data_IF_668292430198
#
_entry.id   IF_668292430198
#
_cell.length_a   1.000
_cell.length_b   1.000
_cell.length_c   1.000
_cell.angle_alpha   90.00
_cell.angle_beta   90.00
_cell.angle_gamma   90.00
#
_symmetry.space_group_name_H-M   'P 1'
#
loop_
_entity.id
_entity.type
_entity.pdbx_description
1 polymer ?
#
# COMPACT_ATOMS: atom_id res chain seq x y z
N UNK A 1 33.54 -8.67 -31.16
CA UNK A 1 32.20 -9.58 -30.43
C UNK A 1 31.73 -9.03 -29.44
N UNK A 2 30.48 -8.40 -29.31
CA UNK A 2 29.39 -8.89 -27.97
C UNK A 2 29.20 -9.72 -27.56
N UNK A 3 29.93 -10.12 -26.24
CA UNK A 3 29.24 -11.24 -25.68
C UNK A 3 28.25 -10.93 -25.30
N UNK A 4 26.82 -12.17 -25.04
CA UNK A 4 25.97 -11.68 -24.55
C UNK A 4 26.21 -11.86 -23.01
N UNK A 5 25.66 -11.25 -22.33
CA UNK A 5 25.94 -11.79 -20.18
C UNK A 5 24.87 -12.28 -19.90
N UNK A 6 25.09 -13.39 -18.61
CA UNK A 6 24.10 -13.65 -18.06
C UNK A 6 22.89 -12.69 -17.90
N UNK A 7 23.20 -11.59 -17.29
CA UNK A 7 22.46 -9.95 -16.82
C UNK A 7 21.68 -9.56 -17.98
N UNK A 8 22.18 -9.49 -19.59
CA UNK A 8 21.31 -9.43 -20.84
C UNK A 8 20.29 -10.22 -20.84
N UNK A 9 20.66 -11.64 -20.54
CA UNK A 9 19.29 -12.79 -20.71
C UNK A 9 18.63 -12.55 -19.41
N UNK A 10 18.81 -12.53 -18.42
CA UNK A 10 17.76 -12.46 -17.28
C UNK A 10 16.86 -11.00 -17.56
N UNK A 11 17.48 -9.65 -18.21
CA UNK A 11 16.79 -8.73 -18.71
C UNK A 11 16.34 -8.72 -19.61
N UNK A 12 16.17 -9.60 -20.74
CA UNK A 12 15.40 -10.26 -21.68
C UNK A 12 14.14 -11.04 -21.26
N UNK A 13 14.13 -12.13 -20.42
CA UNK A 13 13.49 -13.09 -20.03
C UNK A 13 12.42 -11.99 -19.11
N UNK A 14 13.22 -11.05 -17.80
CA UNK A 14 12.28 -10.15 -17.08
C UNK A 14 10.68 -9.56 -17.84
N UNK A 15 11.67 -8.90 -19.15
CA UNK A 15 10.78 -8.11 -19.67
C UNK A 15 9.76 -9.03 -20.67
N UNK A 16 10.09 -10.11 -21.41
CA UNK A 16 8.92 -11.05 -21.85
C UNK A 16 8.22 -11.60 -21.06
N UNK A 17 8.42 -12.08 -19.49
CA UNK A 17 7.63 -12.76 -19.11
C UNK A 17 6.94 -11.86 -17.86
N UNK A 18 7.00 -10.01 -18.24
CA UNK A 18 6.65 -9.39 -16.98
C UNK A 18 7.11 -9.25 -16.14
N UNK A 19 8.20 -10.32 -15.20
CA UNK A 19 8.61 -10.22 -13.95
C UNK A 19 9.67 -9.39 -13.55
N UNK A 20 9.56 -9.24 -12.29
CA UNK A 20 10.63 -8.03 -11.67
C UNK A 20 11.93 -8.24 -12.15
N UNK A 21 13.23 -7.80 -12.41
CA UNK A 21 14.44 -8.50 -12.54
C UNK A 21 14.83 -8.76 -11.39
N UNK A 22 14.77 -8.23 -9.98
CA UNK A 22 15.10 -8.52 -9.04
C UNK A 22 14.63 -9.91 -8.48
N UNK A 23 12.88 -10.48 -9.36
CA UNK A 23 12.71 -11.82 -8.36
C UNK A 23 13.29 -13.11 -9.79
N UNK A 24 13.96 -12.57 -10.29
CA UNK A 24 14.47 -14.17 -11.02
C UNK A 24 15.70 -14.44 -10.12
N UNK A 25 16.81 -13.79 -9.40
CA UNK A 25 17.88 -13.88 -8.64
C UNK A 25 17.38 -14.54 -7.31
N UNK A 26 19.07 -15.50 -6.88
CA UNK A 26 18.77 -16.02 -5.78
C UNK A 26 19.29 -15.01 -4.45
N UNK A 27 19.64 -13.47 -5.08
CA UNK A 27 19.57 -12.03 -4.14
C UNK A 27 17.97 -12.16 -3.74
N UNK A 28 17.12 -12.49 -4.18
CA UNK A 28 15.77 -12.10 -3.56
C UNK A 28 15.40 -12.64 -1.93
N UNK A 29 15.89 -13.52 -1.68
CA UNK A 29 16.09 -14.06 -0.56
C UNK A 29 16.45 -13.04 0.31
N UNK A 30 17.44 -12.60 0.30
CA UNK A 30 18.75 -11.70 0.99
C UNK A 30 18.14 -10.25 0.84
N UNK A 31 17.50 -9.96 0.09
CA UNK A 31 16.41 -8.89 -0.01
C UNK A 31 15.49 -8.67 0.75
N UNK A 32 14.77 -9.97 0.94
CA UNK A 32 13.49 -9.92 1.79
C UNK A 32 13.66 -10.08 3.19
N UNK A 33 14.92 -10.65 3.52
CA UNK A 33 15.13 -10.41 4.69
C UNK A 33 16.22 -9.25 5.50
N UNK A 34 16.20 -8.59 4.69
CA UNK A 34 16.26 -7.11 5.02
C UNK A 34 14.89 -5.81 4.38
N UNK A 35 13.90 -6.76 4.46
CA UNK A 35 13.13 -5.76 3.67
C UNK A 35 12.25 -4.78 5.00
N UNK A 36 12.67 -5.40 6.28
CA UNK A 36 12.06 -4.56 7.66
C UNK A 36 12.84 -3.47 7.86
N UNK A 37 14.19 -3.76 8.29
CA UNK A 37 15.11 -2.91 8.23
C UNK A 37 15.36 -1.90 7.08
N UNK A 38 15.05 -1.71 5.58
CA UNK A 38 15.24 -1.16 4.47
C UNK A 38 14.03 -0.31 4.44
N UNK A 39 12.89 -0.85 5.14
CA UNK A 39 11.71 0.10 5.24
C UNK A 39 11.77 1.13 6.45
N UNK A 40 12.34 0.61 7.51
CA UNK A 40 12.79 1.21 9.06
C UNK A 40 13.81 2.39 8.72
N UNK A 41 14.77 2.32 7.91
CA UNK A 41 15.76 3.79 7.52
C UNK A 41 14.87 4.82 6.76
N UNK A 42 13.64 4.17 6.33
CA UNK A 42 13.31 5.99 5.07
C UNK A 42 11.89 6.01 6.13
N UNK A 43 10.85 4.96 6.57
CA UNK A 43 9.65 5.00 7.24
C UNK A 43 9.92 5.43 8.68
N UNK A 44 9.46 6.32 9.51
CA UNK A 44 9.64 6.84 11.01
C UNK A 44 9.03 6.71 12.02
N UNK A 45 8.95 6.22 12.95
CA UNK A 45 7.85 5.97 13.53
C UNK A 45 6.61 4.87 13.87
N UNK A 46 6.98 3.40 12.67
CA UNK A 46 5.73 2.80 12.55
C UNK A 46 6.74 1.74 12.72
N UNK A 47 7.48 1.11 13.72
CA UNK A 47 8.12 0.04 13.91
C UNK A 47 7.54 -1.32 13.60
N UNK A 48 6.45 -1.46 15.02
CA UNK A 48 5.42 -2.45 14.98
C UNK A 48 4.79 -2.60 13.66
N UNK A 49 4.41 -1.63 12.70
CA UNK A 49 3.89 -1.46 11.69
C UNK A 49 4.46 -2.18 10.07
N UNK A 50 5.50 -1.78 10.16
CA UNK A 50 6.65 -2.24 9.45
C UNK A 50 7.09 -3.90 9.92
N UNK A 51 7.52 -4.10 11.28
CA UNK A 51 8.00 -5.35 11.63
C UNK A 51 6.53 -6.72 10.99
N UNK A 52 5.11 -6.22 11.08
CA UNK A 52 4.11 -6.94 10.91
C UNK A 52 3.72 -7.21 9.33
N UNK A 53 4.04 -6.25 8.65
CA UNK A 53 4.00 -6.02 7.43
C UNK A 53 5.26 -6.79 6.48
N UNK A 54 6.32 -6.62 6.89
CA UNK A 54 7.51 -7.59 6.46
C UNK A 54 7.63 -9.08 6.88
N UNK A 55 7.25 -9.41 7.91
CA UNK A 55 6.94 -10.51 8.39
C UNK A 55 5.71 -11.39 7.33
N UNK A 56 4.95 -11.05 7.57
CA UNK A 56 3.74 -11.80 6.50
C UNK A 56 4.31 -11.64 5.49
N UNK A 57 4.89 -10.66 4.27
CA UNK A 57 5.10 -10.80 3.37
C UNK A 57 6.53 -11.90 3.39
N UNK A 58 6.96 -12.25 3.98
CA UNK A 58 7.92 -12.91 3.99
C UNK A 58 7.68 -14.83 4.18
N UNK A 59 6.50 -14.24 4.72
CA UNK A 59 5.90 -15.48 5.23
C UNK A 59 4.85 -15.97 3.75
N UNK A 60 4.43 -15.16 3.30
CA UNK A 60 3.88 -15.39 2.46
C UNK A 60 5.14 -15.77 0.92
N UNK A 61 6.15 -14.76 0.93
CA UNK A 61 7.18 -15.60 -0.64
C UNK A 61 8.43 -17.24 0.02
N UNK A 62 7.92 -17.05 1.31
CA UNK A 62 8.44 -18.41 1.55
C UNK A 62 7.90 -19.46 1.22
N UNK A 63 6.60 -19.51 0.48
CA UNK A 63 5.61 -20.76 -0.11
C UNK A 63 4.53 -21.31 1.03
N UNK A 64 4.48 -21.02 2.04
CA UNK A 64 3.65 -21.40 3.05
C UNK A 64 2.25 -20.81 2.52
N UNK A 65 2.36 -19.82 1.83
CA UNK A 65 0.89 -19.24 1.46
C UNK A 65 0.48 -19.93 0.32
N UNK A 66 -1.22 -19.72 -0.33
CA UNK A 66 -1.92 -20.36 -1.55
C UNK A 66 -1.71 -20.22 -2.13
N UNK A 67 -0.72 -20.79 -3.00
CA UNK A 67 -0.71 -20.06 -4.71
C UNK A 67 -1.51 -19.44 -5.22
N UNK A 68 -3.43 -19.67 -5.02
CA UNK A 68 -4.41 -19.59 -5.84
C UNK A 68 -4.33 -18.25 -5.45
N UNK A 69 -4.39 -17.27 -4.09
CA UNK A 69 -4.32 -16.48 -3.34
C UNK A 69 -3.15 -15.09 -4.24
N UNK A 70 -3.43 -13.72 -3.92
CA UNK A 70 -2.84 -12.72 -3.85
C UNK A 70 -1.57 -13.26 -3.26
N UNK A 71 -0.31 -12.42 -3.20
CA UNK A 71 0.71 -12.18 -2.34
C UNK A 71 0.82 -12.04 -0.70
N UNK A 72 -0.11 -10.95 -0.51
CA UNK A 72 -0.70 -10.31 0.57
C UNK A 72 -1.55 -9.50 0.19
N UNK A 73 -2.69 -9.81 1.25
CA UNK A 73 -3.98 -8.61 1.39
C UNK A 73 -3.75 -7.98 2.86
N UNK A 74 -3.58 -6.72 2.94
CA UNK A 74 -3.07 -5.99 3.72
C UNK A 74 -4.21 -4.83 3.87
N UNK A 75 -4.53 -5.03 5.66
CA UNK A 75 -5.34 -3.28 5.74
C UNK A 75 -4.85 -2.79 6.47
N UNK A 76 -4.27 -1.51 6.28
CA UNK A 76 -3.33 -0.23 6.95
C UNK A 76 -4.49 0.55 7.60
N UNK A 77 -4.81 0.27 9.12
CA UNK A 77 -5.69 1.37 10.04
C UNK A 77 -4.73 2.12 10.64
N UNK A 78 -5.17 4.05 11.12
CA UNK A 78 -4.78 4.68 11.39
C UNK A 78 -4.97 6.02 10.98
N UNK A 79 -4.36 7.03 11.94
CA UNK A 79 -4.81 8.45 11.24
C UNK A 79 -4.59 8.91 10.17
N UNK A 80 -4.87 10.25 9.74
CA UNK A 80 -4.19 10.51 8.30
C UNK A 80 -3.07 11.27 8.55
N UNK A 81 -1.81 11.03 7.55
CA UNK A 81 -0.46 11.54 7.83
C UNK A 81 0.56 10.78 8.67
N UNK A 82 0.09 9.69 8.65
CA UNK A 82 0.73 8.86 9.61
C UNK A 82 1.96 7.75 8.73
N UNK A 83 2.25 7.90 7.77
CA UNK A 83 2.72 7.51 6.46
C UNK A 83 2.14 5.97 5.84
N UNK A 84 0.64 5.61 6.19
CA UNK A 84 0.16 4.19 5.36
C UNK A 84 0.47 4.55 3.72
N UNK A 85 0.66 5.70 2.95
CA UNK A 85 0.73 5.41 1.84
C UNK A 85 1.90 5.62 1.38
N UNK A 86 3.01 6.27 2.51
CA UNK A 86 4.29 6.31 2.20
C UNK A 86 4.96 4.90 2.21
N UNK A 87 4.47 4.20 3.49
CA UNK A 87 5.30 2.53 3.30
C UNK A 87 4.44 1.60 2.15
N UNK A 88 3.59 1.71 1.73
CA UNK A 88 2.60 1.14 0.09
C UNK A 88 4.18 1.70 -1.01
N UNK A 89 4.53 2.49 -1.27
CA UNK A 89 5.30 3.57 -1.92
C UNK A 89 6.97 2.83 -1.47
N UNK A 90 7.17 2.84 -0.79
CA UNK A 90 8.49 2.21 -0.23
C UNK A 90 8.84 0.91 -0.15
N UNK A 91 7.60 -0.06 -0.11
CA UNK A 91 7.12 -1.63 -0.09
C UNK A 91 7.24 -1.27 -1.97
N UNK A 92 6.94 -1.19 -2.76
CA UNK A 92 6.64 -0.85 -4.26
C UNK A 92 7.98 -0.75 -4.77
N UNK A 93 8.87 0.27 -4.15
CA UNK A 93 10.29 0.60 -4.38
C UNK A 93 11.37 -0.65 -4.28
N UNK A 94 11.60 -1.56 -2.62
CA UNK A 94 12.13 -2.12 -2.71
C UNK A 94 11.61 -3.68 -3.18
N UNK A 95 10.30 -4.35 -3.30
CA UNK A 95 10.30 -4.86 -4.05
C UNK A 95 10.35 -4.89 -5.76
N UNK A 96 10.86 -3.78 -6.36
CA UNK A 96 11.31 -3.48 -7.70
C UNK A 96 9.93 -3.39 -8.70
N UNK A 97 8.75 -3.30 -7.77
CA UNK A 97 7.17 -3.38 -8.52
C UNK A 97 6.63 -2.01 -9.18
N UNK A 98 5.83 -2.36 -9.67
CA UNK A 98 4.85 -0.89 -9.80
C UNK A 98 3.70 -0.43 -8.39
N UNK A 99 3.50 0.84 -8.28
CA UNK A 99 2.78 0.95 -7.27
C UNK A 99 1.41 1.70 -8.31
N UNK A 100 0.37 0.65 -8.07
CA UNK A 100 -0.83 1.33 -8.62
C UNK A 100 -1.72 1.42 -7.50
N UNK A 101 -2.12 3.00 -7.73
CA UNK A 101 -3.58 3.50 -6.81
C UNK A 101 -4.15 3.88 -7.44
N UNK A 102 -5.55 3.51 -6.73
CA UNK A 102 -6.77 3.60 -6.48
C UNK A 102 -7.65 4.90 -5.61
N UNK A 103 -7.75 5.91 -5.28
CA UNK A 103 -8.51 6.67 -4.23
C UNK A 103 -10.18 5.74 -4.47
N UNK A 104 -9.88 5.25 -3.28
CA UNK A 104 -11.57 4.77 -3.22
C UNK A 104 -12.82 5.54 -3.22
N UNK A 105 -12.90 7.25 -2.81
CA UNK A 105 -13.60 8.09 -2.72
C UNK A 105 -14.00 8.52 -4.08
N UNK A 106 -13.16 8.37 -5.20
CA UNK A 106 -14.25 8.12 -6.59
C UNK A 106 -14.70 7.02 -7.06
N UNK A 107 -14.86 5.85 -5.92
CA UNK A 107 -15.64 4.50 -6.35
C UNK A 107 -17.19 4.32 -5.10
N UNK A 108 -17.06 5.53 -4.66
CA UNK A 108 -18.28 5.74 -3.85
C UNK A 108 -19.91 4.78 -4.26
N UNK A 109 -19.66 5.53 -5.91
CA UNK A 109 -20.95 5.49 -6.38
C UNK A 109 -21.36 4.40 -7.36
N UNK A 110 -22.00 3.63 -7.63
CA UNK A 110 -22.35 1.81 -8.30
C UNK A 110 -21.61 2.31 -9.27
N UNK A 111 -22.25 3.68 -10.06
CA UNK A 111 -21.88 3.64 -11.44
C UNK A 111 -20.59 3.95 -11.98
N UNK A 112 -19.72 4.56 -10.84
CA UNK A 112 -18.22 4.35 -10.97
C UNK A 112 -17.32 3.03 -10.45
N UNK A 113 -17.85 2.42 -9.79
CA UNK A 113 -17.49 1.00 -9.45
C UNK A 113 -17.38 0.25 -10.87
N UNK A 114 -18.28 0.80 -12.14
CA UNK A 114 -18.08 0.01 -13.86
C UNK A 114 -16.89 0.40 -13.91
N UNK A 115 -16.67 1.62 -13.95
CA UNK A 115 -15.49 2.01 -14.29
C UNK A 115 -13.64 0.82 -13.97
N UNK A 116 -13.82 0.74 -12.21
CA UNK A 116 -12.84 -0.55 -11.92
C UNK A 116 -13.06 -1.97 -12.87
N UNK A 117 -14.28 -2.45 -12.65
CA UNK A 117 -14.46 -3.83 -13.52
C UNK A 117 -15.14 -3.47 -14.79
N UNK A 118 -15.06 -2.77 -15.86
CA UNK A 118 -16.32 -2.43 -16.96
C UNK A 118 -17.42 -2.34 -16.99
N UNK A 119 -18.17 -1.72 -17.78
CA UNK A 119 -19.40 -0.85 -17.93
C UNK A 119 -20.28 -2.44 -18.54
N UNK A 120 -21.21 -3.21 -17.84
CA UNK A 120 -21.66 -4.21 -18.45
C UNK A 120 -22.54 -3.90 -20.30
N UNK A 121 -22.91 -4.58 -20.77
CA UNK A 121 -23.04 -4.96 -21.70
C UNK A 121 -24.68 -4.18 -22.60
N UNK A 122 -24.58 -3.26 -23.34
CA UNK A 122 -25.58 -1.74 -23.41
C UNK A 122 -25.22 -1.02 -22.84
N UNK A 123 -24.00 -1.01 -22.01
CA UNK A 123 -23.83 0.82 -20.93
C UNK A 123 -22.84 1.30 -22.59
N UNK A 124 -22.83 2.61 -21.95
CA UNK A 124 -21.50 3.37 -22.55
C UNK A 124 -20.62 3.16 -21.72
N UNK A 125 -19.44 2.73 -22.60
CA UNK A 125 -18.27 2.57 -22.46
C UNK A 125 -17.90 1.13 -21.71
N UNK A 126 -18.96 0.26 -22.49
CA UNK A 126 -18.66 -1.24 -22.59
C UNK A 126 -17.42 -1.22 -23.15
N UNK A 127 -16.83 -0.83 -24.03
CA UNK A 127 -15.93 -1.50 -25.39
C UNK A 127 -14.57 -1.07 -24.77
N UNK A 128 -15.16 0.17 -23.21
CA UNK A 128 -13.24 0.18 -22.36
C UNK A 128 -13.30 -1.09 -21.40
N UNK A 129 -12.54 -1.81 -21.03
CA UNK A 129 -11.84 -2.26 -20.16
C UNK A 129 -12.38 -1.64 -18.60
N UNK A 130 -12.06 -2.49 -17.50
CA UNK A 130 -12.16 -1.83 -16.15
C UNK A 130 -10.93 -1.67 -15.60
N UNK A 131 -10.54 -0.60 -15.87
CA UNK A 131 -9.08 0.14 -14.98
C UNK A 131 -8.80 -0.56 -14.11
N UNK A 132 -8.98 -1.20 -12.79
CA UNK A 132 -8.40 -2.13 -12.60
C UNK A 132 -7.88 -3.70 -13.24
N UNK A 133 -8.35 -4.51 -14.09
CA UNK A 133 -8.12 -5.44 -14.29
C UNK A 133 -6.75 -5.43 -16.11
N UNK A 134 -7.26 -4.02 -16.73
CA UNK A 134 -6.43 -3.89 -17.52
C UNK A 134 -4.82 -3.34 -16.87
N UNK A 135 -5.10 -2.34 -15.63
CA UNK A 135 -3.60 -1.85 -14.90
C UNK A 135 -3.28 -3.48 -14.20
N UNK A 136 -3.72 -4.40 -13.94
CA UNK A 136 -3.14 -5.61 -13.61
C UNK A 136 -2.49 -6.42 -14.73
N UNK A 137 -3.36 -6.55 -15.52
CA UNK A 137 -2.86 -7.40 -17.02
C UNK A 137 -1.57 -6.70 -17.34
N UNK A 138 -1.12 -5.06 -17.59
CA UNK A 138 -0.52 -5.04 -17.90
C UNK A 138 0.91 -5.01 -16.44
N UNK A 139 0.77 -4.99 -15.94
CA UNK A 139 1.77 -4.89 -14.83
C UNK A 139 0.97 -6.03 -13.82
N UNK A 140 1.21 -7.28 -13.93
CA UNK A 140 0.75 -8.53 -13.02
C UNK A 140 1.58 -8.94 -11.68
N UNK A 141 2.90 -8.56 -11.64
CA UNK A 141 3.59 -7.68 -10.60
C UNK A 141 3.59 -6.31 -9.66
N UNK A 142 2.57 -6.27 -8.75
CA UNK A 142 2.26 -4.87 -8.23
C UNK A 142 2.14 -4.74 -7.26
N UNK A 143 1.95 -3.92 -6.40
CA UNK A 143 1.53 -2.95 -5.14
C UNK A 143 0.24 -2.65 -5.38
N UNK A 144 -0.75 -2.95 -5.23
CA UNK A 144 -2.18 -2.40 -5.31
C UNK A 144 -2.34 -1.71 -3.91
N UNK A 145 -2.73 -0.15 -3.89
CA UNK A 145 -3.24 0.58 -2.99
C UNK A 145 -4.46 1.29 -3.32
N UNK A 146 -5.47 0.51 -2.37
CA UNK A 146 -6.98 0.91 -2.84
C UNK A 146 -7.61 2.18 -1.03
N UNK A 147 -6.60 3.61 -1.60
CA UNK A 147 -6.81 4.49 -0.49
C UNK A 147 -8.04 4.79 0.03
N UNK A 148 -8.50 4.99 1.44
CA UNK A 148 -9.76 4.99 1.84
C UNK A 148 -10.62 4.29 1.50
N UNK A 149 -10.68 2.60 2.02
CA UNK A 149 -11.18 1.79 1.43
C UNK A 149 -12.64 1.97 2.27
N UNK A 150 -12.97 2.53 3.75
CA UNK A 150 -14.32 2.87 3.85
C UNK A 150 -15.27 3.47 3.16
N UNK A 151 -14.86 4.50 2.02
CA UNK A 151 -15.29 4.91 1.27
C UNK A 151 -16.03 4.17 0.14
N UNK A 152 -15.61 3.54 -0.09
CA UNK A 152 -15.96 2.58 -1.42
C UNK A 152 -17.12 2.42 -1.37
N UNK A 153 -18.37 2.15 -2.32
CA UNK A 153 -19.30 1.47 -2.45
C UNK A 153 -19.18 -0.21 -2.13
N UNK A 154 -20.15 -0.76 -1.58
CA UNK A 154 -20.31 -2.45 -1.19
C UNK A 154 -20.05 -2.91 -2.07
N UNK A 155 -20.37 -3.20 -3.83
CA UNK A 155 -20.08 -3.61 -4.49
C UNK A 155 -18.65 -3.96 -4.68
N UNK A 156 -17.34 -2.91 -4.44
CA UNK A 156 -15.92 -2.42 -4.12
C UNK A 156 -15.45 -3.88 -3.28
N UNK A 157 -15.86 -4.01 -2.38
CA UNK A 157 -15.80 -5.38 -1.62
C UNK A 157 -16.29 -6.59 -1.82
N UNK A 158 -17.04 -6.67 -2.67
CA UNK A 158 -17.21 -8.03 -3.21
C UNK A 158 -16.50 -8.36 -4.28
N UNK A 159 -15.90 -7.52 -5.06
CA UNK A 159 -14.88 -7.61 -6.08
C UNK A 159 -13.63 -7.46 -5.30
N UNK A 160 -13.34 -7.61 -4.21
CA UNK A 160 -11.88 -7.83 -3.20
C UNK A 160 -11.93 -9.21 -2.68
N UNK A 161 -13.26 -9.86 -2.18
CA UNK A 161 -13.89 -11.22 -1.71
C UNK A 161 -13.09 -11.67 -2.54
N UNK A 162 -13.62 -12.22 -3.86
CA UNK A 162 -13.48 -12.82 -5.38
C UNK A 162 -11.61 -12.84 -5.79
N UNK A 163 -10.89 -11.77 -5.37
CA UNK A 163 -9.78 -11.08 -5.51
C UNK A 163 -9.05 -11.97 -4.64
N UNK A 164 -9.08 -12.22 -3.00
CA UNK A 164 -8.53 -12.43 -2.39
C UNK A 164 -9.18 -14.22 -1.99
N UNK A 165 -9.84 -14.43 -2.49
CA UNK A 165 -10.12 -15.82 -2.73
C UNK A 165 -9.60 -16.50 -3.50
N UNK A 166 -9.63 -16.15 -4.47
CA UNK A 166 -9.30 -16.54 -6.35
C UNK A 166 -7.94 -16.49 -7.21
N UNK A 167 -7.41 -15.13 -6.83
CA UNK A 167 -6.28 -14.24 -6.96
C UNK A 167 -6.92 -13.79 -8.31
N UNK A 168 -7.93 -13.95 -8.95
CA UNK A 168 -8.24 -13.87 -10.01
C UNK A 168 -9.81 -12.66 -10.02
N UNK A 169 -9.57 -12.21 -10.93
CA UNK A 169 -10.44 -11.26 -11.30
C UNK A 169 -11.19 -11.52 -12.80
N UNK A 170 -12.37 -11.51 -13.25
CA UNK A 170 -12.72 -11.51 -14.27
C UNK A 170 -13.87 -10.45 -15.06
N UNK A 171 -13.63 -9.13 -15.56
CA UNK A 171 -14.27 -7.97 -15.76
C UNK A 171 -15.37 -8.50 -16.80
N UNK A 172 -16.22 -7.42 -16.55
CA UNK A 172 -16.99 -7.24 -17.73
C UNK A 172 -17.82 -7.85 -19.00
N UNK A 173 -15.95 -7.14 -19.32
CA UNK A 173 -15.71 -7.69 -21.28
C UNK A 173 -15.15 -9.07 -21.04
N UNK A 174 -15.47 -10.08 -19.93
CA UNK A 174 -14.53 -10.95 -20.11
C UNK A 174 -13.44 -11.15 -20.11
N UNK A 175 -12.58 -10.38 -20.18
CA UNK A 175 -11.23 -10.34 -19.26
C UNK A 175 -10.54 -10.55 -18.37
N UNK A 176 -9.76 -11.79 -18.03
CA UNK A 176 -9.32 -12.04 -16.96
C UNK A 176 -8.03 -11.95 -15.98
N UNK A 177 -8.16 -11.12 -15.06
CA UNK A 177 -6.81 -10.68 -14.57
C UNK A 177 -5.94 -11.22 -13.36
N UNK A 178 -4.98 -11.31 -13.44
CA UNK A 178 -4.07 -12.31 -12.40
C UNK A 178 -3.67 -11.67 -11.51
N UNK A 179 -4.01 -11.66 -10.21
CA UNK A 179 -3.68 -10.98 -8.93
C UNK A 179 -2.89 -11.57 -7.64
N UNK A 180 -2.35 -12.86 -8.34
CA UNK A 180 -1.35 -13.72 -7.17
C UNK A 180 -0.10 -13.38 -7.17
N UNK A 181 0.62 -12.64 -7.86
CA UNK A 181 1.87 -12.13 -7.97
C UNK A 181 2.01 -10.24 -7.48
N UNK A 182 0.62 -9.60 -7.19
CA UNK A 182 0.06 -8.79 -6.39
C UNK A 182 -0.06 -8.64 -4.28
N UNK A 183 0.21 -7.93 -4.08
CA UNK A 183 0.33 -6.94 -2.62
C UNK A 183 -0.90 -6.28 -2.83
N UNK A 184 -1.88 -6.70 -1.93
CA UNK A 184 -3.12 -5.40 -1.79
C UNK A 184 -2.99 -4.83 -0.64
N UNK A 185 -2.90 -3.71 -0.78
CA UNK A 185 -3.01 -2.66 0.32
C UNK A 185 -4.37 -1.81 0.55
N UNK A 186 -5.04 -1.72 1.25
CA UNK A 186 -5.83 -0.99 1.41
C UNK A 186 -6.25 -0.01 2.61
N UNK A 187 -6.17 1.00 2.99
CA UNK A 187 -5.93 2.28 3.87
C UNK A 187 -6.85 2.34 4.62
N UNK A 188 -7.49 2.28 5.71
CA UNK A 188 -8.71 3.34 6.40
C UNK A 188 -8.08 3.96 7.39
N UNK A 189 -9.01 5.36 7.82
CA UNK A 189 -9.34 6.15 8.44
C UNK A 189 -9.77 5.75 9.66
N UNK A 190 -10.39 4.38 9.98
CA UNK A 190 -11.61 4.18 10.79
C UNK A 190 -10.85 3.63 12.07
N UNK A 191 -11.50 3.94 13.01
CA UNK A 191 -11.00 3.83 14.34
C UNK A 191 -9.72 4.87 14.82
N UNK A 192 -9.31 5.71 13.90
CA UNK A 192 -8.43 7.05 14.20
C UNK A 192 -8.52 7.70 15.25
N UNK A 193 -10.40 8.35 15.36
CA UNK A 193 -10.63 9.11 16.02
C UNK A 193 -10.93 8.18 17.57
N UNK A 194 -10.98 7.35 17.69
CA UNK A 194 -11.37 6.05 18.71
C UNK A 194 -10.06 5.75 19.44
N UNK A 195 -8.91 6.12 18.65
CA UNK A 195 -7.31 5.55 19.17
C UNK A 195 -6.54 7.15 20.02
N UNK A 196 -7.18 8.14 18.96
CA UNK A 196 -6.84 9.52 18.99
C UNK A 196 -7.54 10.26 20.74
N UNK A 197 -8.85 9.41 21.14
CA UNK A 197 -9.48 10.11 22.35
C UNK A 197 -8.26 9.69 23.43
N UNK A 198 -8.04 10.48 24.29
CA UNK A 198 -7.00 10.91 25.28
C UNK A 198 -8.27 10.19 26.10
N UNK A 199 -8.05 9.00 26.92
CA UNK A 199 -8.42 8.56 28.32
C UNK A 199 -8.75 9.78 29.01
N UNK A 200 -10.10 10.30 29.48
CA UNK A 200 -10.08 11.70 29.83
C UNK A 200 -10.55 10.64 31.85
N UNK A 201 -9.56 10.08 31.96
CA UNK A 201 -9.18 9.63 33.13
C UNK A 201 -7.90 8.87 33.54
N UNK A 202 -8.11 9.11 35.02
CA UNK A 202 -6.35 8.85 35.54
C UNK A 202 -5.90 7.53 35.20
N UNK A 203 -6.44 6.70 34.14
CA UNK A 203 -5.70 5.55 34.15
C UNK A 203 -5.40 5.05 32.15
N UNK A 204 -4.14 5.06 31.90
CA UNK A 204 -3.81 4.71 30.30
C UNK A 204 -4.14 3.65 30.08
N UNK A 205 -5.74 3.78 29.82
CA UNK A 205 -6.04 2.69 29.18
C UNK A 205 -5.46 2.36 27.60
N UNK A 206 -5.10 1.14 27.49
CA UNK A 206 -4.71 0.71 26.24
C UNK A 206 -5.56 0.87 25.13
N UNK A 207 -5.48 1.88 24.23
CA UNK A 207 -6.49 2.29 23.45
C UNK A 207 -6.48 1.51 22.17
N UNK A 208 -5.64 0.62 22.05
CA UNK A 208 -5.53 -0.66 20.68
C UNK A 208 -6.70 -1.18 20.69
N UNK A 209 -7.13 -1.71 21.80
CA UNK A 209 -8.39 -1.80 21.73
C UNK A 209 -10.20 -1.74 20.98
N UNK A 210 -10.12 -0.23 20.93
CA UNK A 210 -10.65 1.00 20.93
C UNK A 210 -10.69 0.95 18.87
N UNK A 211 -9.77 0.98 18.09
CA UNK A 211 -9.40 0.63 16.99
C UNK A 211 -9.69 -0.68 16.50
N UNK A 212 -9.19 -1.62 17.65
CA UNK A 212 -10.27 -2.70 16.62
C UNK A 212 -11.50 -3.08 16.81
N UNK A 213 -12.08 -2.87 17.44
CA UNK A 213 -13.55 -2.75 17.46
C UNK A 213 -14.41 -1.37 16.32
N UNK A 214 -13.35 -0.35 16.48
CA UNK A 214 -14.16 0.20 15.21
C UNK A 214 -13.99 -0.69 13.62
N UNK A 215 -12.56 -0.94 13.45
CA UNK A 215 -12.56 -2.24 12.09
C UNK A 215 -13.52 -3.42 12.35
N UNK A 216 -13.86 -3.80 13.50
CA UNK A 216 -14.98 -4.88 13.55
C UNK A 216 -16.59 -4.17 12.87
N UNK A 217 -16.43 -3.17 13.30
CA UNK A 217 -18.02 -2.53 12.60
C UNK A 217 -17.93 -1.55 11.54
N UNK A 218 -17.23 -1.71 10.71
CA UNK A 218 -17.06 -0.59 9.62
C UNK A 218 -16.70 -1.86 8.66
N UNK A 219 -16.09 -3.08 8.92
CA UNK A 219 -15.75 -3.83 7.94
C UNK A 219 -16.56 -5.48 8.20
N UNK A 220 -17.26 -6.13 7.46
CA UNK A 220 -17.58 -7.44 7.88
C UNK A 220 -16.56 -8.94 8.43
N UNK A 221 -17.01 -9.25 9.18
CA UNK A 221 -16.43 -10.45 9.62
C UNK A 221 -15.56 -11.52 8.29
N UNK A 222 -16.05 -11.59 7.30
CA UNK A 222 -15.91 -11.94 6.36
C UNK A 222 -15.01 -11.66 5.62
N UNK A 223 -15.09 -9.91 5.23
CA UNK A 223 -13.79 -9.46 4.46
C UNK A 223 -12.24 -9.65 5.74
N UNK A 224 -12.34 -9.30 7.07
CA UNK A 224 -11.46 -8.93 7.82
C UNK A 224 -10.92 -10.72 8.12
N UNK A 225 -11.50 -11.46 7.71
CA UNK A 225 -11.04 -13.14 7.90
C UNK A 225 -9.93 -13.61 6.62
N UNK A 226 -10.36 -12.52 5.67
CA UNK A 226 -9.65 -13.00 4.17
C UNK A 226 -8.45 -12.21 4.10
N UNK A 227 -8.00 -11.14 5.12
CA UNK A 227 -6.47 -10.17 4.77
C UNK A 227 -5.70 -11.22 5.87
N UNK A 228 -4.07 -11.33 5.57
CA UNK A 228 -3.71 -11.54 5.97
C UNK A 228 -2.70 -11.03 7.32
N UNK A 229 -3.19 -9.76 7.21
CA UNK A 229 -2.75 -9.15 8.41
C UNK A 229 -3.42 -7.51 8.01
N UNK A 230 -3.95 -7.37 9.58
CA UNK A 230 -4.80 -5.81 9.98
C UNK A 230 -3.18 -4.83 10.31
N UNK A 231 -2.62 -4.30 9.84
CA UNK A 231 -1.49 -3.43 10.22
C UNK A 231 -2.17 -1.99 10.72
N UNK A 232 -1.76 -1.87 12.19
CA UNK A 232 -2.30 -0.61 13.09
C UNK A 232 -1.05 0.47 13.30
N UNK A 233 -1.09 1.22 12.05
CA UNK A 233 -0.15 2.37 12.37
C UNK A 233 -0.71 3.58 13.65
N UNK A 234 0.21 4.08 14.23
CA UNK A 234 0.29 4.99 15.75
C UNK A 234 0.56 6.43 14.91
N UNK A 235 -0.27 7.65 15.74
CA UNK A 235 -0.16 8.50 15.65
C UNK A 235 1.41 8.98 15.92
N UNK A 236 1.92 10.11 15.08
CA UNK A 236 3.70 10.36 15.09
C UNK A 236 3.69 11.21 16.43
N UNK A 237 5.17 10.81 17.11
CA UNK A 237 5.42 11.49 18.49
C UNK A 237 5.41 12.68 17.90
N UNK A 238 5.98 14.25 18.59
CA UNK A 238 6.43 15.28 18.06
C UNK A 238 7.63 15.30 17.21
N UNK A 239 8.81 14.14 17.81
CA UNK A 239 10.09 14.03 17.78
C UNK A 239 9.99 13.43 16.38
N UNK A 240 9.37 12.18 15.79
CA UNK A 240 9.24 11.58 14.91
C UNK A 240 8.90 12.65 13.66
N UNK A 241 7.93 13.79 14.09
CA UNK A 241 7.17 14.41 12.99
C UNK A 241 8.67 15.74 12.75
N UNK A 242 9.56 16.36 13.47
CA UNK A 242 10.64 16.67 13.22
C UNK A 242 11.79 16.33 12.50
N UNK A 243 11.81 14.80 12.63
CA UNK A 243 12.63 14.11 11.69
C UNK A 243 11.71 13.42 10.39
N UNK A 244 10.74 13.80 9.97
CA UNK A 244 9.84 13.77 8.93
C UNK A 244 10.20 15.02 8.10
N UNK A 245 10.03 16.23 9.17
CA UNK A 245 10.22 17.26 8.42
C UNK A 245 11.56 17.84 8.09
N UNK A 246 12.70 16.99 8.80
CA UNK A 246 14.30 17.21 8.07
C UNK A 246 14.42 16.59 6.99
N UNK A 247 13.61 15.02 6.81
CA UNK A 247 13.67 15.03 5.36
C UNK A 247 12.94 15.62 4.21
N UNK A 248 11.70 15.87 4.64
CA UNK A 248 10.89 17.03 3.03
C UNK A 248 12.20 18.22 3.27
N UNK A 249 12.41 18.55 4.37
CA UNK A 249 13.62 19.84 4.02
C UNK A 249 14.67 19.22 2.97
N UNK A 250 15.45 18.47 3.44
CA UNK A 250 16.58 17.74 2.74
C UNK A 250 16.03 17.53 1.41
N UNK A 251 15.09 16.73 1.25
CA UNK A 251 14.74 16.25 -0.06
C UNK A 251 14.38 17.89 -1.27
N UNK A 252 13.12 18.86 -0.59
CA UNK A 252 13.13 20.27 -1.26
C UNK A 252 14.31 20.65 -1.37
N UNK A 253 15.77 20.59 -0.54
CA UNK A 253 17.21 21.49 -0.46
C UNK A 253 17.73 20.53 -2.08
N UNK A 254 17.38 19.42 -2.24
CA UNK A 254 17.98 18.66 -3.32
C UNK A 254 17.32 19.15 -4.54
N UNK A 255 15.96 19.38 -4.51
CA UNK A 255 15.39 19.97 -5.92
C UNK A 255 15.91 21.40 -6.27
N UNK A 256 15.98 22.40 -5.15
CA UNK A 256 16.48 23.36 -5.28
C UNK A 256 18.05 24.05 -5.39
N UNK A 257 18.87 22.33 -5.20
CA UNK A 257 19.79 23.08 -5.55
C UNK A 257 20.59 22.76 -6.86
N UNK A 258 19.42 22.43 -7.71
CA UNK A 258 19.51 22.52 -9.12
C UNK A 258 19.05 23.45 -9.66
N UNK A 259 19.00 24.61 -9.16
CA UNK A 259 18.42 25.45 -9.21
C UNK A 259 19.27 26.80 -8.70
N UNK A 260 19.93 26.21 -8.13
CA UNK A 260 21.06 27.49 -7.24
C UNK A 260 20.53 28.11 -6.30
N UNK A 261 19.62 27.66 -5.66
CA UNK A 261 18.45 27.93 -4.84
C UNK A 261 19.17 27.31 -3.46
N UNK A 262 19.52 27.96 -1.81
CA UNK A 262 19.63 27.51 -0.59
C UNK A 262 18.43 28.14 -0.16
N UNK A 263 18.00 26.70 0.59
CA UNK A 263 16.89 27.17 1.69
C UNK A 263 17.52 27.10 3.22
N UNK A 264 16.80 27.96 3.94
CA UNK A 264 17.65 28.54 5.09
C UNK A 264 16.33 28.18 6.22
N UNK A 265 15.75 26.88 6.79
CA UNK A 265 15.16 27.57 8.08
C UNK A 265 15.35 27.25 9.35
N UNK A 266 14.66 28.55 10.16
CA UNK A 266 15.09 28.65 11.23
C UNK A 266 14.40 27.83 12.03
N UNK A 267 14.82 27.92 13.98
CA UNK A 267 14.02 27.31 14.66
C UNK A 267 12.73 27.06 14.47
N UNK A 268 12.60 28.65 14.53
CA UNK A 268 11.04 28.63 15.22
C UNK A 268 10.24 28.36 13.77
N UNK A 269 10.27 28.81 12.32
CA UNK A 269 9.96 28.24 11.43
C UNK A 269 9.91 26.90 11.22
N UNK A 270 10.82 25.86 11.90
CA UNK A 270 10.79 24.58 12.04
C UNK A 270 9.63 24.18 13.08
N UNK A 271 10.04 24.74 14.39
CA UNK A 271 8.68 24.59 15.37
C UNK A 271 7.50 24.58 14.42
N UNK A 272 7.01 26.08 14.05
CA UNK A 272 5.46 26.20 13.63
C UNK A 272 5.56 24.88 12.08
N UNK A 273 6.46 25.11 11.54
CA UNK A 273 6.00 23.96 10.31
C UNK A 273 5.79 22.18 10.99
N UNK A 274 6.45 21.82 12.15
CA UNK A 274 5.62 20.56 12.76
C UNK A 274 4.64 20.69 13.87
N UNK A 275 4.30 22.05 13.77
CA UNK A 275 3.13 22.27 14.49
C UNK A 275 2.15 22.50 13.64
N UNK A 276 1.86 22.98 12.23
CA UNK A 276 0.93 23.38 11.85
C UNK A 276 0.95 22.68 10.37
N UNK A 277 2.16 21.96 9.87
CA UNK A 277 1.91 21.49 8.83
C UNK A 277 1.79 20.00 8.82
N UNK A 278 1.02 19.42 10.16
CA UNK A 278 0.89 18.22 10.44
C UNK A 278 -0.38 17.87 10.83
N UNK A 279 -1.59 17.34 9.58
CA UNK A 279 -2.89 17.31 9.74
C UNK A 279 -3.32 16.34 9.62
#
# INVERSE_FOLDING_TARGET
RKTVSEQDIQKIISQMAKIPEKSISVKDRVSLGKLEEDLKRVIFGQDTAIEKLASAIVLSRAGLGNDEKPMGSFLFSGPTGVGKTEVSRQLASLLGVELIRFDMSEYMERHTVSRLIGAPPGYVGYDEGGLLTEAITKNPHSVILLDEIEKAHPEVFNILLQVMDHGTLTDNNGRKAGFRNCVIIMTTNSGAQEMARESMGFQKQDNTSDGTEAIKKTFSPEFRNRLDAIVQFDALSKEVIHTVLDKFLTELQAQLDEKKVTLEVDKDAREWLAENGYD
#
